data_IF_646195008958
#
_entry.id   IF_646195008958
#
_cell.length_a   1.000
_cell.length_b   1.000
_cell.length_c   1.000
_cell.angle_alpha   90.00
_cell.angle_beta   90.00
_cell.angle_gamma   90.00
#
_symmetry.space_group_name_H-M   'P 1'
#
loop_
_entity.id
_entity.type
_entity.pdbx_description
1 polymer ?
#
# COMPACT_ATOMS: atom_id res chain seq x y z
N UNK A 1 -2.14 -8.90 5.56
CA UNK A 1 -1.27 -9.43 4.32
C UNK A 1 -2.13 -8.51 2.95
N UNK A 2 -3.54 -8.58 2.90
CA UNK A 2 -4.42 -7.69 1.39
C UNK A 2 -3.72 -6.62 1.35
N UNK A 3 -3.52 -5.36 1.72
CA UNK A 3 -2.58 -4.17 1.57
C UNK A 3 -1.19 -4.30 0.63
N UNK A 4 -0.59 -5.15 1.51
CA UNK A 4 1.26 -5.43 1.19
C UNK A 4 0.73 -6.27 -0.10
N UNK A 5 -0.25 -7.14 0.01
CA UNK A 5 -0.23 -7.88 -1.69
C UNK A 5 -0.26 -6.69 -2.66
N UNK A 6 -1.23 -5.79 -2.81
CA UNK A 6 -1.66 -4.88 -3.17
C UNK A 6 -0.59 -4.06 -3.81
N UNK A 7 0.22 -3.41 -2.61
CA UNK A 7 1.48 -2.70 -3.18
C UNK A 7 2.92 -3.44 -3.81
N UNK A 8 2.98 -4.86 -3.57
CA UNK A 8 3.49 -5.72 -4.11
C UNK A 8 3.20 -6.11 -6.24
N UNK A 9 1.72 -5.70 -6.51
CA UNK A 9 1.24 -5.16 -7.62
C UNK A 9 1.59 -4.14 -7.94
N UNK A 10 1.54 -3.05 -7.52
CA UNK A 10 1.56 -1.83 -7.92
C UNK A 10 0.14 -0.94 -7.81
N UNK A 11 -0.74 -1.68 -7.51
CA UNK A 11 -2.01 -1.31 -6.46
C UNK A 11 -2.04 -0.18 -5.15
N UNK A 12 -2.66 0.83 -5.58
CA UNK A 12 -2.40 1.86 -4.82
C UNK A 12 -3.87 1.95 -3.72
N UNK A 13 -3.83 2.02 -2.56
CA UNK A 13 -5.28 1.81 -1.90
C UNK A 13 -5.81 3.04 -1.61
N UNK A 14 -7.20 3.30 -1.61
CA UNK A 14 -7.88 4.06 -0.55
C UNK A 14 -8.06 3.20 0.82
N UNK A 15 -7.54 3.75 2.12
CA UNK A 15 -7.91 2.51 2.86
C UNK A 15 -8.47 3.29 4.37
N UNK A 16 -9.32 2.67 4.82
CA UNK A 16 -9.78 3.29 6.12
C UNK A 16 -8.89 3.94 6.81
N UNK A 17 -9.35 5.14 7.59
CA UNK A 17 -8.34 5.55 8.87
C UNK A 17 -8.49 4.95 9.97
N UNK A 18 -7.42 4.46 10.51
CA UNK A 18 -6.71 3.87 12.19
C UNK A 18 -6.03 4.02 12.68
N UNK A 19 -5.59 3.31 14.03
CA UNK A 19 -4.17 4.43 14.54
C UNK A 19 -3.17 3.71 13.75
N UNK A 20 -3.15 2.69 13.49
CA UNK A 20 -2.17 1.99 12.51
C UNK A 20 -1.77 2.03 11.12
N UNK A 21 -2.40 2.38 10.51
CA UNK A 21 -2.65 2.31 8.92
C UNK A 21 -1.68 2.98 8.35
N UNK A 22 -1.20 4.51 8.61
CA UNK A 22 0.12 4.73 8.77
C UNK A 22 1.53 4.54 8.99
N UNK A 23 1.53 3.32 9.45
CA UNK A 23 2.86 2.64 9.36
C UNK A 23 2.84 1.55 7.66
N UNK A 24 1.86 1.53 6.90
CA UNK A 24 1.97 1.18 5.59
C UNK A 24 1.60 1.75 4.83
N UNK A 25 0.16 2.84 4.68
CA UNK A 25 -0.09 3.38 4.04
C UNK A 25 0.44 4.87 4.14
N UNK A 26 1.47 5.54 2.93
CA UNK A 26 1.73 7.05 3.29
C UNK A 26 1.17 7.31 2.39
N UNK A 27 -0.10 8.87 3.29
CA UNK A 27 -0.93 9.57 2.24
C UNK A 27 -0.11 10.39 0.93
N UNK A 28 -0.50 10.43 -0.02
CA UNK A 28 -0.06 10.72 -1.62
C UNK A 28 1.30 10.30 -1.61
N UNK A 29 1.84 8.92 -1.06
CA UNK A 29 2.81 8.18 -1.95
C UNK A 29 2.38 6.66 -2.61
N UNK A 30 1.84 6.25 -1.24
CA UNK A 30 1.13 4.64 -2.21
C UNK A 30 -0.38 4.75 -1.74
N UNK A 31 -1.25 5.77 -0.93
CA UNK A 31 -2.43 5.35 -1.02
C UNK A 31 -3.08 6.86 -0.37
N UNK A 32 -4.23 6.48 -0.43
CA UNK A 32 -5.02 7.69 0.68
C UNK A 32 -6.15 6.75 2.15
N UNK A 33 -6.42 7.86 2.50
CA UNK A 33 -6.94 7.57 3.88
C UNK A 33 -8.74 8.40 3.88
N UNK A 34 -9.40 7.51 4.20
CA UNK A 34 -11.08 7.99 4.24
C UNK A 34 -11.44 7.31 6.09
N UNK A 35 -12.26 8.21 6.30
CA UNK A 35 -12.76 8.08 7.75
C UNK A 35 -14.18 7.81 7.30
N UNK A 36 -15.14 8.37 5.98
CA UNK A 36 -16.16 8.82 5.91
C UNK A 36 -16.77 8.29 4.41
N UNK A 37 -17.59 7.68 4.45
CA UNK A 37 -18.31 7.21 2.46
C UNK A 37 -18.38 8.31 1.89
N UNK A 38 -18.26 9.35 2.35
CA UNK A 38 -18.48 10.74 1.79
C UNK A 38 -16.86 10.72 1.18
N UNK A 39 -16.11 10.91 1.73
CA UNK A 39 -14.67 10.87 1.92
C UNK A 39 -14.09 9.62 0.77
N UNK A 40 -14.66 8.28 1.26
CA UNK A 40 -14.30 7.64 -0.16
C UNK A 40 -14.59 7.93 -1.71
N UNK A 41 -15.98 8.63 -1.34
CA UNK A 41 -16.50 8.82 -2.65
C UNK A 41 -15.98 9.95 -3.82
N UNK A 42 -15.42 10.98 -2.94
CA UNK A 42 -14.82 12.34 -3.15
C UNK A 42 -13.39 11.80 -3.48
N UNK A 43 -12.52 10.82 -2.75
CA UNK A 43 -11.21 10.27 -3.82
C UNK A 43 -11.42 9.47 -4.91
N UNK A 44 -11.86 8.60 -4.54
CA UNK A 44 -12.29 7.85 -6.14
C UNK A 44 -12.40 8.71 -7.12
N UNK A 45 -13.94 9.81 -6.87
CA UNK A 45 -14.01 10.72 -7.82
C UNK A 45 -13.08 11.78 -8.47
N UNK A 46 -12.07 12.43 -7.83
CA UNK A 46 -10.87 12.29 -8.16
C UNK A 46 -9.87 11.46 -8.69
N UNK A 47 -9.81 10.22 -8.37
CA UNK A 47 -8.50 9.53 -8.45
C UNK A 47 -8.96 8.90 -10.27
N UNK A 48 -10.58 9.26 -10.54
CA UNK A 48 -10.77 8.53 -11.64
C UNK A 48 -11.00 9.33 -12.66
N UNK A 49 -10.97 10.68 -12.30
CA UNK A 49 -11.94 11.83 -13.03
C UNK A 49 -10.40 12.12 -14.50
N UNK A 50 -10.81 12.11 -15.60
CA UNK A 50 -10.09 12.08 -16.83
C UNK A 50 -9.02 10.70 -17.21
N UNK A 51 -9.85 9.68 -16.61
CA UNK A 51 -9.43 8.42 -17.00
C UNK A 51 -9.65 7.73 -18.44
N UNK A 52 -8.79 6.92 -18.64
CA UNK A 52 -7.71 6.71 -18.32
C UNK A 52 -6.10 7.49 -18.69
N UNK A 53 -6.61 8.52 -19.39
CA UNK A 53 -5.69 9.35 -20.18
C UNK A 53 -4.77 10.92 -19.14
N UNK A 54 -5.96 11.35 -18.21
CA UNK A 54 -5.66 12.50 -17.77
C UNK A 54 -5.88 12.37 -15.99
N UNK A 55 -5.57 11.12 -15.72
CA UNK A 55 -5.01 10.59 -14.14
C UNK A 55 -3.96 10.21 -13.13
N UNK A 56 -3.80 11.94 -13.07
CA UNK A 56 -1.96 11.84 -13.32
C UNK A 56 -1.97 11.81 -11.13
N UNK A 57 -2.89 12.02 -10.60
CA UNK A 57 -3.05 11.45 -9.04
C UNK A 57 -2.67 10.35 -8.97
N UNK A 58 -3.67 8.95 -9.57
CA UNK A 58 -3.60 8.03 -9.48
C UNK A 58 -2.48 7.23 -10.69
N UNK A 59 -1.83 7.64 -11.58
CA UNK A 59 -0.50 7.26 -11.99
C UNK A 59 0.84 7.46 -10.76
N UNK A 60 0.64 8.47 -10.32
CA UNK A 60 1.89 8.96 -8.93
C UNK A 60 1.39 8.34 -8.16
N UNK A 61 0.65 7.65 -7.28
CA UNK A 61 0.19 6.56 -6.43
C UNK A 61 0.65 5.13 -6.93
N UNK A 62 0.32 4.89 -7.85
CA UNK A 62 0.52 3.78 -8.49
C UNK A 62 2.06 3.53 -8.72
N UNK A 63 2.94 4.41 -8.81
CA UNK A 63 4.35 4.69 -9.01
C UNK A 63 4.43 4.08 -7.49
N UNK A 64 4.10 4.83 -6.56
CA UNK A 64 4.80 4.52 -5.07
C UNK A 64 4.54 3.84 -4.42
N UNK A 65 2.75 2.91 -5.09
CA UNK A 65 2.53 1.85 -4.53
C UNK A 65 3.48 0.59 -4.75
N UNK A 66 4.04 0.65 -6.08
CA UNK A 66 4.87 0.15 -6.59
C UNK A 66 6.50 0.43 -6.17
N UNK A 67 7.23 1.27 -5.41
CA UNK A 67 8.07 1.71 -5.25
C UNK A 67 7.93 0.77 -3.53
N UNK A 68 6.78 1.02 -2.65
CA UNK A 68 6.73 0.16 -1.50
C UNK A 68 6.59 -1.25 -1.82
N UNK A 69 5.56 -1.63 -2.71
CA UNK A 69 6.14 -3.21 -2.74
C UNK A 69 7.26 -4.10 -3.53
N UNK A 70 7.93 -3.36 -3.71
CA UNK A 70 9.87 -3.69 -4.67
C UNK A 70 10.60 -3.35 -3.40
N UNK A 71 10.15 -2.87 -2.47
CA UNK A 71 10.89 -2.22 -1.17
C UNK A 71 11.84 -3.87 -0.64
N UNK A 72 10.72 -5.14 0.20
CA UNK A 72 10.96 -6.36 0.57
C UNK A 72 9.88 -7.10 0.16
N UNK A 73 10.29 -8.58 -1.23
CA UNK A 73 9.31 -9.25 -0.75
C UNK A 73 9.44 -10.59 1.07
N UNK A 74 8.51 -10.84 0.87
CA UNK A 74 7.93 -11.88 1.84
C UNK A 74 9.27 -12.85 2.27
N UNK A 75 9.71 -13.32 1.23
CA UNK A 75 10.69 -14.34 1.35
C UNK A 75 12.23 -14.10 1.66
N UNK A 76 12.48 -12.44 1.57
CA UNK A 76 13.47 -12.10 2.09
C UNK A 76 13.55 -11.62 3.13
N UNK A 77 12.18 -11.19 4.01
CA UNK A 77 11.67 -10.67 5.36
C UNK A 77 11.93 -11.57 6.27
N UNK A 78 12.17 -13.17 5.64
CA UNK A 78 11.35 -14.25 6.50
C UNK A 78 12.90 -14.71 6.70
N UNK A 79 13.69 -14.87 5.63
CA UNK A 79 14.89 -15.26 5.83
C UNK A 79 15.87 -14.58 6.43
N UNK A 80 15.76 -13.29 6.44
CA UNK A 80 16.40 -12.31 7.27
C UNK A 80 16.24 -12.33 8.74
N UNK A 81 15.16 -11.71 8.79
CA UNK A 81 14.31 -11.56 10.26
C UNK A 81 14.19 -12.82 10.86
N UNK A 82 13.30 -13.80 10.39
CA UNK A 82 12.44 -14.55 11.51
C UNK A 82 13.06 -15.95 11.43
N UNK A 83 13.47 -16.77 10.31
CA UNK A 83 13.84 -17.96 10.09
C UNK A 83 15.13 -17.92 11.53
N UNK A 84 16.17 -17.40 11.52
CA UNK A 84 17.53 -17.03 12.11
C UNK A 84 16.96 -17.37 13.22
N UNK A 85 15.56 -17.07 14.15
CA UNK A 85 14.74 -16.62 15.45
C UNK A 85 14.74 -18.18 15.67
N UNK A 86 14.07 -18.86 14.69
CA UNK A 86 13.35 -20.33 14.58
C UNK A 86 14.31 -21.49 14.48
N UNK A 87 14.84 -21.01 13.65
CA UNK A 87 16.47 -22.10 13.85
C UNK A 87 16.52 -22.26 15.37
N UNK A 88 16.79 -20.70 16.42
CA UNK A 88 17.79 -20.72 17.69
C UNK A 88 16.45 -22.04 18.44
N UNK A 89 15.51 -21.88 18.59
CA UNK A 89 13.91 -22.66 19.43
C UNK A 89 13.98 -24.07 18.98
N UNK A 90 14.13 -24.69 17.51
CA UNK A 90 14.29 -25.59 16.86
C UNK A 90 15.16 -26.66 17.13
N UNK A 91 16.54 -26.20 17.07
CA UNK A 91 18.19 -26.72 16.86
C UNK A 91 18.50 -27.07 18.19
#
# INVERSE_FOLDING_TARGET
MKVVDMFGCGLPVCAASFSCIEELVKVNRNGLLFSTSSELADELMMLFKGFPEECDTLKSLNGGALSTGSSSKWSTEWETNALPLVKQVIG
#
